data_IF_991275314292
#
_entry.id   IF_991275314292
#
_cell.length_a   1.000
_cell.length_b   1.000
_cell.length_c   1.000
_cell.angle_alpha   90.00
_cell.angle_beta   90.00
_cell.angle_gamma   90.00
#
_symmetry.space_group_name_H-M   'P 1'
#
loop_
_entity.id
_entity.type
_entity.pdbx_description
1 polymer ?
#
# COMPACT_ATOMS: atom_id res chain seq x y z
N UNK A 1 -3.78 -8.52 -8.50
CA UNK A 1 -2.08 -8.60 -8.47
C UNK A 1 -1.80 -7.37 -7.36
N UNK A 2 -0.51 -7.43 -6.63
CA UNK A 2 -0.57 -6.46 -5.13
C UNK A 2 1.14 -6.40 -5.62
N UNK A 3 1.98 -4.79 -5.59
CA UNK A 3 3.69 -4.58 -5.51
C UNK A 3 3.41 -3.03 -4.38
N UNK A 4 4.53 -2.80 -4.26
CA UNK A 4 4.99 -1.83 -3.32
C UNK A 4 5.46 -0.67 -4.91
N UNK A 5 4.87 0.18 -4.62
CA UNK A 5 5.72 1.15 -5.86
C UNK A 5 7.43 1.41 -6.01
N UNK A 6 7.67 1.40 -7.32
CA UNK A 6 8.85 1.70 -7.20
C UNK A 6 9.63 3.12 -6.79
N UNK A 7 8.27 4.05 -6.74
CA UNK A 7 9.14 5.98 -6.24
C UNK A 7 8.56 5.99 -5.14
N UNK A 8 9.10 6.60 -4.28
CA UNK A 8 8.75 7.01 -2.95
C UNK A 8 8.09 8.30 -3.17
N UNK A 9 6.98 8.86 -2.69
CA UNK A 9 5.73 9.89 -2.49
C UNK A 9 6.16 10.32 -0.90
N UNK A 10 6.11 11.79 -0.67
CA UNK A 10 5.43 12.23 0.98
C UNK A 10 3.67 11.87 1.02
N UNK A 11 3.40 12.35 2.18
CA UNK A 11 2.03 11.80 2.76
C UNK A 11 1.02 13.21 1.97
N UNK A 12 1.74 14.14 1.30
CA UNK A 12 0.53 14.46 0.32
C UNK A 12 0.07 14.31 -1.26
N UNK A 13 -0.11 12.71 -1.43
CA UNK A 13 -0.70 11.97 -2.53
C UNK A 13 -1.41 12.94 -3.27
N UNK A 14 -2.42 13.66 -2.79
CA UNK A 14 -3.69 14.33 -3.25
C UNK A 14 -4.94 13.40 -3.04
N UNK A 15 -5.08 13.09 -1.58
CA UNK A 15 -5.88 11.89 -0.83
C UNK A 15 -6.05 10.39 -1.41
N UNK A 16 -7.05 9.80 -1.25
CA UNK A 16 -7.00 8.53 -1.82
C UNK A 16 -7.05 8.11 -3.52
N UNK A 17 -7.54 9.15 -3.88
CA UNK A 17 -7.96 9.19 -5.90
C UNK A 17 -6.02 9.70 -6.36
N UNK A 18 -5.59 10.60 -5.68
CA UNK A 18 -4.11 10.69 -5.90
C UNK A 18 -3.15 9.66 -6.01
N UNK A 19 -3.27 8.76 -5.00
CA UNK A 19 -2.51 7.52 -4.28
C UNK A 19 -2.58 6.37 -5.60
N UNK A 20 -4.01 6.20 -5.90
CA UNK A 20 -4.77 5.31 -6.89
C UNK A 20 -3.91 6.24 -8.50
N UNK A 21 -3.93 7.00 -8.49
CA UNK A 21 -3.49 7.53 -10.00
C UNK A 21 -1.79 7.22 -9.99
N UNK A 22 -1.48 6.99 -9.07
CA UNK A 22 0.14 7.09 -8.62
C UNK A 22 -0.05 5.41 -9.15
N UNK A 23 -0.86 4.55 -8.37
CA UNK A 23 -0.74 3.06 -8.98
C UNK A 23 -1.41 2.96 -10.62
N UNK A 24 -2.13 3.29 -10.79
CA UNK A 24 -2.17 3.21 -12.31
C UNK A 24 -0.78 3.64 -13.54
N UNK A 25 -0.30 4.39 -13.29
CA UNK A 25 0.33 5.38 -13.72
C UNK A 25 1.54 4.33 -13.81
N UNK A 26 2.12 3.47 -12.40
CA UNK A 26 3.42 2.89 -12.38
C UNK A 26 2.92 1.89 -13.16
N UNK A 27 1.43 0.72 -12.99
CA UNK A 27 1.15 -0.19 -13.33
C UNK A 27 1.15 -0.10 -14.72
N UNK A 28 0.87 0.61 -15.14
CA UNK A 28 0.70 1.02 -16.83
C UNK A 28 2.09 1.62 -17.38
N UNK A 29 3.01 2.19 -16.62
CA UNK A 29 4.28 1.95 -17.48
C UNK A 29 5.38 0.88 -16.75
N UNK A 30 5.36 -0.16 -16.26
CA UNK A 30 5.65 -1.34 -16.22
C UNK A 30 6.30 -1.64 -17.13
N UNK A 31 7.34 -2.80 -17.52
CA UNK A 31 7.78 -3.79 -18.35
C UNK A 31 7.96 -5.15 -18.19
N UNK A 32 6.89 -6.12 -18.34
CA UNK A 32 5.38 -4.95 -19.31
C UNK A 32 4.60 -4.46 -18.91
N UNK A 33 4.07 -3.80 -19.23
CA UNK A 33 2.48 -3.13 -18.52
C UNK A 33 1.56 -4.32 -17.80
N UNK A 34 1.28 -3.86 -16.83
CA UNK A 34 0.52 -4.45 -16.04
C UNK A 34 -0.88 -4.28 -16.14
N UNK A 35 -1.88 -5.14 -16.74
CA UNK A 35 -3.18 -4.98 -16.71
C UNK A 35 -3.96 -5.05 -15.52
N UNK A 36 -4.96 -4.16 -16.17
CA UNK A 36 -5.88 -4.19 -14.98
C UNK A 36 -6.25 -2.42 -14.26
N UNK A 37 -7.35 -2.53 -13.00
CA UNK A 37 -7.31 -1.18 -12.42
C UNK A 37 -6.45 -1.28 -10.95
N UNK A 38 -5.68 -0.35 -10.56
CA UNK A 38 -4.93 -0.56 -9.16
C UNK A 38 -5.43 0.66 -8.28
N UNK A 39 -5.72 -0.32 -6.73
CA UNK A 39 -5.96 1.12 -5.67
C UNK A 39 -4.64 0.56 -4.94
N UNK A 40 -4.49 2.00 -4.00
CA UNK A 40 -3.59 1.82 -3.40
C UNK A 40 -4.12 1.52 -1.68
N UNK A 41 -3.50 0.91 -1.16
CA UNK A 41 -3.75 0.41 -0.08
C UNK A 41 -3.76 1.17 1.32
N UNK A 42 -4.38 2.28 1.47
CA UNK A 42 -4.35 2.97 2.33
C UNK A 42 -5.80 3.14 2.65
N UNK A 43 -6.10 3.53 4.06
CA UNK A 43 -7.14 4.34 4.85
C UNK A 43 -6.99 5.69 4.72
N UNK A 44 -8.20 6.48 4.94
CA UNK A 44 -8.41 8.08 5.35
C UNK A 44 -9.28 7.86 6.63
N UNK A 45 -9.84 9.11 6.93
CA UNK A 45 -10.66 9.43 8.15
C UNK A 45 -11.86 8.48 8.02
N UNK A 46 -11.95 8.68 6.84
CA UNK A 46 -13.76 8.11 6.74
C UNK A 46 -13.63 6.40 5.64
N UNK A 47 -12.60 6.29 5.66
CA UNK A 47 -12.83 4.92 4.47
C UNK A 47 -11.53 3.99 4.71
N UNK A 48 -12.12 3.03 5.48
CA UNK A 48 -10.99 1.64 5.75
C UNK A 48 -10.69 1.24 4.42
N UNK A 49 -9.39 0.52 4.26
CA UNK A 49 -8.14 0.33 2.74
C UNK A 49 -9.04 -1.47 3.22
N UNK A 50 -9.71 -2.01 3.74
CA UNK A 50 -10.31 -3.22 3.27
C UNK A 50 -11.54 -3.02 2.46
N UNK A 51 -11.87 -2.09 2.95
CA UNK A 51 -13.31 -1.57 1.52
C UNK A 51 -13.50 -0.96 0.59
N UNK A 52 -11.69 -1.39 -0.06
CA UNK A 52 -11.58 -0.02 -1.40
C UNK A 52 -11.12 -1.66 -1.97
N UNK A 53 -10.56 -3.05 -1.50
CA UNK A 53 -9.58 -3.64 -2.35
C UNK A 53 -10.93 -4.82 -2.44
N UNK A 54 -11.10 -5.42 -3.46
CA UNK A 54 -12.20 -6.48 -3.99
C UNK A 54 -11.74 -7.72 -3.26
N UNK A 55 -12.11 -8.83 -2.78
CA UNK A 55 -11.48 -10.00 -2.45
C UNK A 55 -11.70 -10.92 -4.01
N UNK A 56 -10.00 -11.17 -3.38
CA UNK A 56 -9.58 -11.87 -4.56
C UNK A 56 -8.12 -12.34 -3.86
N UNK A 57 -7.86 -13.73 -4.59
CA UNK A 57 -6.12 -14.19 -4.85
C UNK A 57 -4.99 -12.80 -4.80
N UNK A 58 -4.81 -12.40 -3.88
CA UNK A 58 -3.11 -11.68 -3.93
C UNK A 58 -2.76 -11.80 -4.41
N UNK A 59 -1.59 -11.91 -5.46
CA UNK A 59 -0.55 -12.56 -5.88
C UNK A 59 0.50 -11.64 -6.00
N UNK A 60 2.02 -11.80 -5.88
CA UNK A 60 2.45 -10.25 -6.27
C UNK A 60 3.16 -10.51 -7.80
N UNK A 61 3.99 -9.84 -7.70
CA UNK A 61 4.47 -9.96 -10.13
C UNK A 61 5.02 -10.84 -10.35
N UNK A 62 5.47 -11.48 -9.34
CA UNK A 62 6.57 -13.17 -9.80
C UNK A 62 5.47 -13.79 -9.39
N UNK A 63 4.34 -13.93 -9.10
CA UNK A 63 3.08 -15.09 -9.24
C UNK A 63 3.21 -15.55 -7.91
N UNK A 64 4.22 -14.83 -6.79
CA UNK A 64 4.06 -15.44 -5.48
C UNK A 64 2.47 -14.92 -4.84
N UNK A 65 2.00 -15.97 -4.07
CA UNK A 65 0.38 -15.91 -3.83
C UNK A 65 0.76 -14.97 -1.98
N UNK A 66 0.16 -13.85 -1.90
CA UNK A 66 0.57 -12.73 -0.29
C UNK A 66 -0.79 -13.21 0.38
N UNK A 67 -2.11 -13.16 -0.20
CA UNK A 67 -2.46 -13.92 0.73
C UNK A 67 -3.93 -14.49 -0.41
N UNK A 68 -4.69 -15.27 0.45
CA UNK A 68 -5.68 -16.48 -0.74
C UNK A 68 -6.85 -15.69 -0.43
N UNK A 69 -7.39 -14.57 0.17
CA UNK A 69 -8.63 -13.83 0.06
C UNK A 69 -8.03 -12.33 0.92
N UNK A 70 -9.44 -11.73 0.92
CA UNK A 70 -9.21 -10.54 2.33
C UNK A 70 -9.03 -10.83 3.19
N UNK A 71 -9.73 -12.06 3.88
CA UNK A 71 -9.99 -12.40 5.35
C UNK A 71 -8.34 -12.45 5.69
N UNK A 72 -7.78 -13.49 4.63
CA UNK A 72 -5.78 -13.65 5.22
C UNK A 72 -5.67 -12.67 4.95
N UNK A 73 -5.66 -11.73 3.99
CA UNK A 73 -5.10 -10.28 3.94
C UNK A 73 -4.86 -9.39 5.28
N UNK A 74 -6.37 -9.74 6.01
CA UNK A 74 -6.48 -9.12 7.28
C UNK A 74 -6.29 -9.53 8.59
N UNK A 75 -5.98 -10.76 8.77
CA UNK A 75 -6.15 -11.93 10.08
C UNK A 75 -4.70 -11.16 10.82
N UNK A 76 -3.57 -10.52 10.45
CA UNK A 76 -2.58 -10.52 11.11
C UNK A 76 -1.23 -10.98 10.29
N UNK A 77 -1.23 -11.81 9.51
CA UNK A 77 -0.22 -12.44 8.78
C UNK A 77 -0.32 -12.22 7.49
N UNK A 78 0.67 -12.65 6.10
CA UNK A 78 0.28 -12.90 5.16
C UNK A 78 1.37 -14.20 4.26
N UNK A 79 0.82 -14.67 4.12
CA UNK A 79 2.15 -15.74 3.09
C UNK A 79 3.35 -15.34 2.97
N UNK A 80 3.54 -13.86 1.98
CA UNK A 80 4.80 -13.56 1.31
C UNK A 80 4.25 -12.27 1.08
N UNK A 81 5.70 -11.92 1.94
CA UNK A 81 6.12 -10.10 1.73
C UNK A 81 5.40 -9.69 0.22
N UNK A 82 5.45 -8.29 0.61
CA UNK A 82 4.94 -7.47 -0.60
C UNK A 82 6.51 -6.59 -0.99
N UNK A 83 7.31 -7.19 -1.24
CA UNK A 83 8.71 -7.08 -1.41
C UNK A 83 9.15 -6.47 -3.01
N UNK A 84 8.63 -6.87 -4.04
CA UNK A 84 8.33 -6.13 -5.45
C UNK A 84 7.82 -5.36 -5.49
N UNK A 85 8.44 -4.49 -6.78
CA UNK A 85 7.60 -3.34 -7.54
C UNK A 85 7.31 -3.71 -8.51
N UNK A 86 6.42 -2.97 -9.31
CA UNK A 86 5.81 -3.19 -10.71
C UNK A 86 6.64 -3.68 -11.74
N UNK A 87 7.67 -3.79 -11.43
CA UNK A 87 8.84 -3.77 -12.80
C UNK A 87 9.26 -5.49 -12.32
N UNK A 88 9.04 -6.12 -11.16
CA UNK A 88 9.51 -6.89 -10.60
C UNK A 88 11.09 -7.18 -9.48
N UNK A 89 11.61 -6.04 -9.34
CA UNK A 89 12.58 -5.03 -8.61
C UNK A 89 12.08 -5.48 -6.49
N UNK A 90 13.18 -5.22 -6.32
CA UNK A 90 13.24 -4.75 -4.89
C UNK A 90 13.04 -2.99 -4.49
N UNK A 91 11.93 -2.65 -3.87
CA UNK A 91 11.94 -1.00 -3.87
C UNK A 91 12.88 -0.34 -3.26
N UNK A 92 12.79 0.46 -3.47
CA UNK A 92 14.64 1.31 -2.82
C UNK A 92 14.54 1.52 -1.20
N UNK A 93 13.49 1.97 -1.08
CA UNK A 93 12.75 2.03 0.63
C UNK A 93 11.99 0.48 0.83
N UNK A 94 11.82 0.24 1.77
CA UNK A 94 11.20 -1.18 2.51
C UNK A 94 9.87 -0.90 3.48
N UNK A 95 9.48 0.88 2.98
CA UNK A 95 8.61 1.59 4.27
C UNK A 95 7.55 1.68 3.06
N UNK A 96 6.36 2.10 3.46
CA UNK A 96 5.50 2.31 2.96
C UNK A 96 4.04 2.65 3.64
N UNK A 97 3.65 3.74 3.30
CA UNK A 97 2.50 4.36 3.74
C UNK A 97 0.91 3.57 3.72
N UNK A 98 0.34 3.61 4.62
CA UNK A 98 -0.98 2.78 4.68
C UNK A 98 -2.13 3.34 5.20
N UNK A 99 -1.94 3.96 6.11
CA UNK A 99 -2.33 4.73 7.44
C UNK A 99 -3.45 3.81 8.25
N UNK A 100 -3.45 2.32 7.93
CA UNK A 100 -4.50 0.67 8.03
C UNK A 100 -3.59 0.24 9.67
N UNK A 101 -4.64 0.11 10.04
CA UNK A 101 -4.36 -1.29 11.41
C UNK A 101 -4.23 -2.53 10.48
N UNK A 102 -4.28 -3.37 11.65
CA UNK A 102 -3.88 -4.74 10.87
C UNK A 102 -4.93 -5.37 10.56
N UNK A 103 -6.44 -5.55 11.05
CA UNK A 103 -7.23 -5.64 10.23
C UNK A 103 -7.92 -4.97 9.25
N UNK A 104 -7.41 -4.36 8.60
CA UNK A 104 -7.12 -3.34 7.44
C UNK A 104 -8.39 -1.92 7.61
N UNK A 105 -9.07 -1.55 8.83
CA UNK A 105 -9.65 -0.44 9.58
C UNK A 105 -8.55 0.74 8.99
N UNK A 106 -8.98 1.85 9.29
CA UNK A 106 -8.24 3.08 9.50
C UNK A 106 -7.49 3.26 11.11
N UNK A 107 -6.29 3.70 10.57
CA UNK A 107 -5.58 4.27 11.89
C UNK A 107 -6.05 5.67 11.86
N UNK A 108 -6.06 6.21 12.78
CA UNK A 108 -5.96 8.26 13.07
C UNK A 108 -4.58 8.94 12.42
N UNK A 109 -3.78 7.94 12.13
CA UNK A 109 -2.27 8.42 11.47
C UNK A 109 -2.78 8.29 9.94
N UNK A 110 -3.55 9.55 9.07
CA UNK A 110 -3.20 9.55 7.58
C UNK A 110 -2.61 10.44 6.87
N UNK A 111 -2.12 10.91 7.37
CA UNK A 111 -1.36 12.45 6.74
C UNK A 111 -2.14 13.55 6.75
N UNK A 112 -3.52 13.74 7.24
CA UNK A 112 -4.52 14.57 7.25
C UNK A 112 -5.94 14.01 6.05
N UNK A 113 -5.40 13.12 5.99
CA UNK A 113 -6.20 12.08 4.73
C UNK A 113 -5.73 12.22 3.76
N UNK A 114 -3.92 11.98 3.55
CA UNK A 114 -3.01 12.13 2.13
C UNK A 114 -3.57 13.40 1.82
N UNK A 115 -3.31 14.23 2.42
CA UNK A 115 -3.11 15.80 2.04
C UNK A 115 -1.98 16.91 2.48
N UNK A 116 -1.12 16.20 3.77
CA UNK A 116 0.22 17.34 4.18
C UNK A 116 1.26 16.20 3.90
N UNK A 117 2.28 16.89 3.56
CA UNK A 117 3.59 16.18 3.84
C UNK A 117 4.31 16.90 4.68
N UNK A 118 3.71 17.25 5.38
CA UNK A 118 4.15 17.86 6.95
C UNK A 118 5.02 17.25 7.28
N UNK A 119 6.17 17.65 8.53
CA UNK A 119 6.84 17.20 9.63
C UNK A 119 6.09 17.03 10.66
N UNK A 120 5.02 17.50 11.07
CA UNK A 120 4.53 17.71 12.16
C UNK A 120 2.87 16.91 12.09
N UNK A 121 2.69 16.08 11.10
CA UNK A 121 1.78 14.92 10.67
C UNK A 121 2.20 13.60 10.47
N UNK A 122 1.30 13.23 11.21
CA UNK A 122 1.66 11.33 11.14
C UNK A 122 0.91 9.98 9.86
N UNK A 123 1.58 9.88 9.63
CA UNK A 123 1.06 8.21 9.60
C UNK A 123 1.10 7.46 10.02
N UNK A 124 0.14 6.38 10.08
CA UNK A 124 0.81 4.53 10.10
C UNK A 124 1.40 4.65 8.95
N UNK A 125 2.63 3.22 9.13
CA UNK A 125 2.78 2.99 7.74
C UNK A 125 3.26 1.11 7.90
N UNK A 126 3.53 0.41 6.89
CA UNK A 126 4.16 -0.99 7.29
C UNK A 126 5.37 -1.04 6.31
N UNK A 127 5.45 -2.30 6.66
CA UNK A 127 6.96 -2.72 6.16
C UNK A 127 6.72 -4.08 4.93
N UNK A 128 7.71 -3.52 3.55
CA UNK A 128 7.10 -4.28 2.36
C UNK A 128 7.80 -6.14 2.59
N UNK A 129 8.79 -5.72 3.53
CA UNK A 129 9.70 -7.00 3.86
C UNK A 129 9.12 -8.02 4.97
N UNK A 130 7.99 -7.92 5.65
CA UNK A 130 6.91 -8.05 6.72
C UNK A 130 6.17 -8.97 6.09
N UNK A 131 5.96 -10.09 6.91
CA UNK A 131 4.94 -11.04 6.96
C UNK A 131 4.20 -11.22 8.00
N UNK A 132 3.97 -10.74 9.01
CA UNK A 132 3.16 -10.65 10.21
C UNK A 132 2.24 -8.56 10.57
N UNK A 133 1.58 -8.15 10.96
CA UNK A 133 1.03 -7.32 10.75
C UNK A 133 1.52 -6.05 10.30
N UNK A 134 2.99 -5.86 10.88
CA UNK A 134 3.73 -4.99 10.52
C UNK A 134 3.77 -4.63 8.91
N UNK A 135 3.45 -5.74 8.47
CA UNK A 135 3.40 -5.58 6.44
C UNK A 135 2.54 -4.13 6.16
N UNK A 136 1.21 -4.07 7.42
CA UNK A 136 0.64 -2.79 7.22
C UNK A 136 0.60 -1.42 8.60
N UNK A 137 0.78 -2.60 9.73
CA UNK A 137 0.67 -1.71 10.75
C UNK A 137 2.38 -1.56 11.61
N UNK A 138 3.26 -1.13 11.27
CA UNK A 138 4.45 -1.16 11.78
C UNK A 138 4.11 -0.09 12.71
N UNK A 139 4.19 0.85 13.00
CA UNK A 139 4.47 2.39 13.81
C UNK A 139 4.55 3.67 12.93
N UNK A 140 3.88 5.04 13.63
CA UNK A 140 3.35 6.07 13.39
C UNK A 140 4.91 6.77 13.07
N UNK A 141 4.79 7.33 11.81
CA UNK A 141 6.23 8.32 11.35
C UNK A 141 5.48 9.67 10.56
N UNK A 142 6.09 10.50 10.89
CA UNK A 142 6.07 11.54 9.86
C UNK A 142 5.97 11.81 8.55
N UNK A 143 5.11 12.68 8.17
CA UNK A 143 4.40 12.58 6.93
C UNK A 143 5.29 13.39 5.67
N UNK A 144 6.53 13.69 5.75
CA UNK A 144 7.22 14.48 5.34
C UNK A 144 8.92 13.74 4.46
N UNK A 145 8.48 12.59 5.61
CA UNK A 145 9.76 11.55 5.20
C UNK A 145 9.53 10.57 3.52
N UNK A 146 9.89 10.32 2.40
CA UNK A 146 9.36 9.54 1.48
C UNK A 146 9.27 8.44 1.95
N UNK A 147 8.32 7.56 1.21
CA UNK A 147 8.22 6.19 1.69
C UNK A 147 7.10 5.96 0.46
N UNK A 148 7.40 4.51 0.06
CA UNK A 148 5.96 3.50 -1.24
C UNK A 148 4.94 3.93 -0.23
N UNK A 149 4.07 3.19 -1.65
CA UNK A 149 2.52 2.60 -1.18
C UNK A 149 2.70 1.28 -1.65
N UNK A 150 1.56 0.54 -0.96
CA UNK A 150 0.97 -0.74 -2.20
C UNK A 150 0.07 -0.48 -2.87
N UNK A 151 0.12 -1.18 -3.76
CA UNK A 151 -1.19 -1.16 -5.25
C UNK A 151 -1.11 -2.45 -5.03
N UNK A 152 -2.92 -2.76 -5.18
CA UNK A 152 -3.74 -3.69 -5.25
C UNK A 152 -4.41 -3.41 -6.17
N UNK A 153 -4.19 -4.18 -7.28
CA UNK A 153 -5.42 -4.49 -8.65
C UNK A 153 -7.15 -4.78 -8.37
N UNK A 154 -7.82 -3.74 -8.62
CA UNK A 154 -9.24 -4.21 -8.19
C UNK A 154 -10.26 -4.68 -9.14
N UNK A 155 -9.58 -4.73 -10.92
CA UNK A 155 -10.51 -5.11 -11.58
C UNK A 155 -9.83 -5.36 -13.12
#
# INVERSE_FOLDING_TARGET
MVFASSTEQTGALGGLSGADTICNNLASSASPALEGTFAAWLSNSTTDARDRIPNAVFKRVDGATVADNLADLTDGTIDNRINLNENGLAPDDVHSFTGTNTDGTKSSDTCLDWTSGSGSDLNMRGKTDQTNSKWTNENSEVCDHASGIYCFQIS
#
